data_IF_409294456366
#
_entry.id   IF_409294456366
#
_cell.length_a   1.000
_cell.length_b   1.000
_cell.length_c   1.000
_cell.angle_alpha   90.00
_cell.angle_beta   90.00
_cell.angle_gamma   90.00
#
_symmetry.space_group_name_H-M   'P 1'
#
loop_
_entity.id
_entity.type
_entity.pdbx_description
1 polymer ?
#
# COMPACT_ATOMS: atom_id res chain seq x y z
N UNK A 1 -1.87 10.11 -6.82
CA UNK A 1 -1.14 10.64 -5.78
C UNK A 1 -1.33 10.42 -4.49
N UNK A 2 -2.11 11.31 -4.09
CA UNK A 2 -2.86 10.82 -2.54
C UNK A 2 -3.36 9.43 -2.39
N UNK A 3 -3.74 8.33 -2.93
CA UNK A 3 -4.16 7.24 -2.90
C UNK A 3 -2.79 6.51 -2.30
N UNK A 4 -1.59 6.60 -2.79
CA UNK A 4 -0.51 5.98 -3.10
C UNK A 4 0.23 6.76 -1.50
N UNK A 5 0.36 7.88 -1.35
CA UNK A 5 0.65 8.35 0.14
C UNK A 5 -0.33 7.54 1.57
N UNK A 6 -1.12 7.94 0.92
CA UNK A 6 -2.38 7.60 1.93
C UNK A 6 -2.27 5.72 2.21
N UNK A 7 -2.26 4.88 1.39
CA UNK A 7 -2.22 4.26 1.87
C UNK A 7 -0.74 3.37 2.22
N UNK A 8 0.21 4.19 1.91
CA UNK A 8 1.85 4.06 2.96
C UNK A 8 1.65 3.93 4.05
N UNK A 9 0.85 5.10 4.72
CA UNK A 9 1.10 5.62 5.48
C UNK A 9 0.09 4.35 6.35
N UNK A 10 -1.13 4.35 6.24
CA UNK A 10 -2.74 3.58 6.73
C UNK A 10 -2.23 2.25 6.98
N UNK A 11 -1.18 1.62 5.40
CA UNK A 11 -1.17 -0.03 5.84
C UNK A 11 0.47 -0.12 6.27
N UNK A 12 1.07 0.91 6.73
CA UNK A 12 2.10 0.78 8.25
C UNK A 12 1.60 0.96 8.90
N UNK A 13 0.60 0.74 9.40
CA UNK A 13 -0.22 0.74 10.84
C UNK A 13 -1.43 -0.18 10.54
N UNK A 14 -1.79 -0.51 9.72
CA UNK A 14 -3.13 -1.90 9.54
C UNK A 14 -2.25 -3.24 9.28
N UNK A 15 -0.96 -3.20 8.82
CA UNK A 15 -0.48 -4.19 7.91
C UNK A 15 -1.38 -4.85 7.08
N UNK A 16 -2.50 -4.85 6.65
CA UNK A 16 -3.10 -5.88 6.08
C UNK A 16 -4.04 -5.08 4.55
N UNK A 17 -3.46 -5.30 3.89
CA UNK A 17 -3.88 -4.77 2.31
C UNK A 17 -5.13 -4.86 2.01
N UNK A 18 -5.86 -5.82 2.90
CA UNK A 18 -7.35 -6.31 2.50
C UNK A 18 -8.59 -5.00 2.78
N UNK A 19 -8.21 -4.92 4.17
CA UNK A 19 -8.37 -3.64 5.15
C UNK A 19 -8.30 -2.28 4.93
N UNK A 20 -7.23 -2.42 4.48
CA UNK A 20 -6.35 -0.93 3.71
C UNK A 20 -7.32 -0.56 2.64
N UNK A 21 -7.61 -1.88 1.89
CA UNK A 21 -7.99 -1.37 0.27
C UNK A 21 -9.90 -1.33 1.02
N UNK A 22 -10.19 -2.02 1.91
CA UNK A 22 -11.76 -1.57 2.10
C UNK A 22 -11.92 0.07 2.77
N UNK A 23 -11.02 0.38 3.64
CA UNK A 23 -11.02 1.86 4.30
C UNK A 23 -10.82 2.75 3.52
N UNK A 24 -9.34 2.67 2.92
CA UNK A 24 -9.48 4.01 1.47
C UNK A 24 -10.30 4.19 0.68
N UNK A 25 -10.52 2.85 0.03
CA UNK A 25 -11.07 2.74 -1.48
C UNK A 25 -12.61 2.88 -0.90
N UNK A 26 -13.07 3.31 -0.06
CA UNK A 26 -14.56 3.76 0.35
C UNK A 26 -14.63 5.21 0.38
N UNK A 27 -13.46 6.13 0.37
CA UNK A 27 -13.64 7.22 0.56
C UNK A 27 -12.61 7.87 -0.49
N UNK A 28 -11.89 7.41 -1.13
CA UNK A 28 -10.93 7.79 -2.24
C UNK A 28 -11.57 7.43 -3.74
N UNK A 29 -12.10 5.75 -3.69
CA UNK A 29 -12.98 5.87 -5.11
C UNK A 29 -14.24 6.46 -5.50
N UNK A 30 -15.10 7.33 -4.08
CA UNK A 30 -15.93 8.12 -4.82
C UNK A 30 -15.62 9.18 -4.64
N UNK A 31 -14.42 10.17 -4.67
CA UNK A 31 -14.10 10.95 -4.61
C UNK A 31 -13.27 11.26 -5.90
N UNK A 32 -12.75 10.31 -6.33
CA UNK A 32 -11.96 9.82 -7.48
C UNK A 32 -12.73 10.12 -8.69
N UNK A 33 -14.25 9.45 -8.86
CA UNK A 33 -15.24 9.48 -9.66
C UNK A 33 -15.70 10.69 -9.72
N UNK A 34 -16.05 11.60 -8.58
CA UNK A 34 -16.62 13.12 -8.48
C UNK A 34 -15.28 14.09 -8.95
N UNK A 35 -13.80 13.48 -9.01
CA UNK A 35 -12.90 13.70 -9.82
C UNK A 35 -13.06 14.22 -11.56
N UNK A 36 -13.81 12.70 -11.92
CA UNK A 36 -14.01 12.75 -13.41
C UNK A 36 -13.00 11.62 -13.75
N UNK A 37 -12.39 10.55 -12.64
CA UNK A 37 -11.93 9.40 -13.09
C UNK A 37 -12.70 8.02 -13.02
N UNK A 38 -12.83 7.28 -14.12
CA UNK A 38 -12.95 6.22 -14.42
C UNK A 38 -13.25 5.20 -13.00
N UNK A 39 -14.13 4.46 -12.85
CA UNK A 39 -14.27 3.72 -11.68
C UNK A 39 -13.43 2.59 -11.87
N UNK A 40 -12.93 1.97 -12.71
CA UNK A 40 -12.13 0.54 -12.71
C UNK A 40 -10.63 1.50 -12.75
N UNK A 41 -10.14 2.93 -13.21
CA UNK A 41 -8.99 3.39 -12.81
C UNK A 41 -9.01 3.68 -11.65
N UNK A 42 -10.34 4.42 -10.79
CA UNK A 42 -9.90 4.77 -8.97
C UNK A 42 -9.65 2.93 -8.30
N UNK A 43 -10.80 2.22 -8.69
CA UNK A 43 -10.53 0.82 -8.14
C UNK A 43 -9.35 -0.20 -8.04
N UNK A 44 -8.66 0.13 -9.16
CA UNK A 44 -7.28 -0.52 -9.85
C UNK A 44 -6.02 0.35 -9.30
N UNK A 45 -6.02 1.57 -9.18
CA UNK A 45 -5.00 2.23 -8.64
C UNK A 45 -5.00 2.15 -7.14
N UNK A 46 -6.34 1.67 -6.43
CA UNK A 46 -6.18 2.01 -5.02
C UNK A 46 -6.00 0.53 -4.44
N UNK A 47 -6.28 -0.91 -5.46
CA UNK A 47 -5.85 -1.84 -5.29
C UNK A 47 -4.30 -2.10 -4.88
N UNK A 48 -3.75 -1.66 -6.44
CA UNK A 48 -2.46 -1.58 -6.53
C UNK A 48 -1.59 -0.53 -5.20
N UNK A 49 -2.03 0.50 -4.97
CA UNK A 49 -1.07 1.21 -3.71
C UNK A 49 -1.68 0.32 -2.28
N UNK A 50 -2.60 -0.40 -1.96
CA UNK A 50 -3.21 -0.62 -0.49
C UNK A 50 -2.08 -2.62 -0.98
N UNK A 51 -1.63 -2.99 -1.62
CA UNK A 51 -0.48 -3.74 -1.85
C UNK A 51 0.58 -3.73 -1.37
N UNK A 52 0.92 -2.41 -1.41
CA UNK A 52 2.78 -1.91 -0.70
C UNK A 52 2.81 -2.04 0.96
N UNK A 53 1.19 -1.98 1.53
CA UNK A 53 1.17 -2.24 2.69
C UNK A 53 1.66 -3.58 2.99
N UNK A 54 2.07 -4.45 2.40
CA UNK A 54 2.33 -5.72 2.98
C UNK A 54 4.16 -5.74 3.23
N UNK A 55 4.38 -4.72 2.40
CA UNK A 55 6.02 -4.88 2.15
C UNK A 55 6.43 -3.61 3.20
N UNK A 56 6.18 -2.58 3.30
CA UNK A 56 6.22 -1.33 4.46
C UNK A 56 5.87 -1.84 5.92
N UNK A 57 6.73 -1.65 6.68
CA UNK A 57 6.86 -2.19 7.93
C UNK A 57 6.20 -0.69 8.87
N UNK A 58 5.23 -1.33 9.38
CA UNK A 58 4.83 -2.43 9.95
C UNK A 58 3.72 -3.57 9.72
N UNK A 59 4.26 -4.84 9.36
CA UNK A 59 3.34 -5.58 8.49
C UNK A 59 2.60 -6.80 9.34
N UNK A 60 1.89 -7.12 9.47
CA UNK A 60 1.14 -8.44 10.31
C UNK A 60 1.95 -9.84 9.45
N UNK A 61 2.16 -9.70 7.97
CA UNK A 61 1.98 -10.95 7.12
C UNK A 61 3.47 -11.31 7.43
N UNK A 62 4.18 -10.05 7.77
CA UNK A 62 5.81 -10.23 7.68
C UNK A 62 6.27 -10.56 9.32
N UNK A 63 5.39 -10.06 9.92
CA UNK A 63 6.05 -10.92 11.37
C UNK A 63 5.19 -12.37 11.57
N UNK A 64 4.43 -12.59 10.58
CA UNK A 64 4.06 -14.06 11.04
C UNK A 64 5.08 -15.12 10.14
N UNK A 65 5.71 -14.43 9.19
CA UNK A 65 6.90 -14.81 8.54
C UNK A 65 7.94 -14.64 9.00
N UNK A 66 8.52 -13.77 9.68
CA UNK A 66 9.41 -13.28 10.50
C UNK A 66 9.51 -14.98 12.24
N UNK A 67 8.39 -14.98 12.47
CA UNK A 67 8.06 -16.12 13.68
C UNK A 67 8.06 -17.66 12.68
N UNK A 68 7.28 -18.15 11.71
CA UNK A 68 8.00 -19.21 10.87
C UNK A 68 9.19 -19.22 10.53
N UNK A 69 9.70 -18.75 9.99
CA UNK A 69 11.81 -18.46 9.26
C UNK A 69 12.42 -18.71 11.04
N UNK A 70 11.89 -18.35 11.77
CA UNK A 70 12.60 -17.94 13.51
C UNK A 70 13.86 -16.93 13.13
N UNK A 71 13.09 -15.91 12.66
CA UNK A 71 14.60 -14.72 11.72
C UNK A 71 13.56 -13.67 13.17
N UNK A 72 14.75 -12.84 12.85
CA UNK A 72 14.27 -11.04 13.49
C UNK A 72 13.79 -10.75 13.24
N UNK A 73 12.43 -10.53 13.38
CA UNK A 73 11.28 -9.07 12.91
C UNK A 73 12.02 -7.90 12.43
N UNK A 74 12.80 -7.36 13.58
CA UNK A 74 13.48 -6.38 12.94
C UNK A 74 14.40 -6.56 11.52
N UNK A 75 15.16 -7.33 11.54
CA UNK A 75 16.12 -7.55 10.33
C UNK A 75 14.81 -7.63 9.01
N UNK A 76 13.74 -8.13 9.40
CA UNK A 76 13.08 -8.43 7.98
C UNK A 76 12.38 -7.15 7.77
N UNK A 77 11.80 -6.23 9.14
CA UNK A 77 11.36 -4.89 8.57
C UNK A 77 12.48 -4.64 8.14
N UNK A 78 14.02 -3.81 8.22
CA UNK A 78 14.74 -3.35 7.60
C UNK A 78 15.11 -3.99 6.54
N UNK A 79 15.19 -5.12 5.60
CA UNK A 79 15.21 -5.86 4.56
C UNK A 79 14.16 -5.15 3.61
N UNK A 80 12.91 -5.22 4.46
CA UNK A 80 11.81 -4.72 3.26
C UNK A 80 11.77 -3.12 3.22
N UNK A 81 12.13 -2.42 3.83
CA UNK A 81 12.76 -0.69 4.38
C UNK A 81 12.90 0.05 2.96
N UNK A 82 13.77 -0.69 2.05
CA UNK A 82 14.59 -0.07 0.93
C UNK A 82 13.60 -0.65 -0.32
N UNK A 83 12.77 -2.04 -0.17
CA UNK A 83 12.26 -2.30 -1.39
C UNK A 83 10.60 -1.51 -1.39
N UNK A 84 10.22 -1.31 -0.27
CA UNK A 84 8.90 -1.12 -0.36
C UNK A 84 8.98 1.07 -0.58
N UNK A 85 10.31 1.03 0.06
CA UNK A 85 10.54 2.87 -1.09
C UNK A 85 10.69 2.97 -2.29
N UNK A 86 11.18 1.66 -2.59
CA UNK A 86 10.94 1.98 -4.32
C UNK A 86 10.09 1.50 -4.79
N UNK A 87 9.36 0.57 -4.06
CA UNK A 87 7.88 0.40 -4.81
C UNK A 87 6.73 1.61 -4.41
N UNK A 88 6.51 2.21 -3.52
CA UNK A 88 6.04 3.44 -3.03
C UNK A 88 6.23 4.45 -4.48
N UNK A 89 7.84 5.05 -4.50
CA UNK A 89 8.48 5.50 -5.68
C UNK A 89 8.01 5.17 -7.11
N UNK A 90 8.13 3.97 -6.97
CA UNK A 90 7.81 3.58 -8.78
C UNK A 90 6.26 3.91 -9.13
N UNK A 91 5.55 3.40 -7.73
CA UNK A 91 3.47 3.23 -7.79
C UNK A 91 3.18 4.80 -7.99
N UNK A 92 4.29 5.54 -7.36
CA UNK A 92 3.80 7.02 -7.39
C UNK A 92 4.56 7.85 -9.05
N UNK A 93 5.15 6.94 -9.52
CA UNK A 93 5.99 7.63 -11.01
C UNK A 93 4.56 7.00 -12.10
N UNK A 94 4.20 5.47 -11.78
CA UNK A 94 2.95 5.36 -13.08
C UNK A 94 2.19 5.97 -12.92
N UNK A 95 1.40 6.54 -11.21
CA UNK A 95 0.41 7.31 -11.52
C UNK A 95 0.47 8.60 -11.90
N UNK A 96 1.91 9.41 -11.52
CA UNK A 96 1.91 10.68 -12.72
C UNK A 96 2.01 10.34 -14.37
N UNK A 97 1.99 9.63 -14.50
CA UNK A 97 2.12 9.21 -15.96
C UNK A 97 0.76 9.11 -16.40
N UNK A 98 0.12 8.36 -15.56
CA UNK A 98 -1.21 7.81 -16.15
C UNK A 98 -2.40 8.59 -15.87
N UNK A 99 -2.30 9.93 -14.54
CA UNK A 99 -3.33 10.71 -14.41
C UNK A 99 -3.02 11.84 -15.25
#
# INVERSE_FOLDING_TARGET
>A
MVCVVSSMIISGISGSSVADAASIGSVLIPEMERRGYSREYAAGITVAATTNGMIIPPSIPMVIFAFMATESVGKLFLSTAVPGLILGLVQMAINGIIS
#
